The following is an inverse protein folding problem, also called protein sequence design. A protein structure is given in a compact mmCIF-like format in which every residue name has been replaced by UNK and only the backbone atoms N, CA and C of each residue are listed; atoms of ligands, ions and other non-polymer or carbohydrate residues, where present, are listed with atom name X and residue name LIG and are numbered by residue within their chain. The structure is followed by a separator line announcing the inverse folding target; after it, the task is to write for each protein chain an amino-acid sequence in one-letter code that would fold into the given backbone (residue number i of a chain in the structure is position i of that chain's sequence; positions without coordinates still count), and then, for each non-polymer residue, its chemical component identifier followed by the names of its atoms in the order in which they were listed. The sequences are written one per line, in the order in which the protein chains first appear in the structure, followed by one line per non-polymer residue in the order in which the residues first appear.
data_IF_806356305804
#
_entry.id   IF_806356305804
#
_cell.length_a   1.000
_cell.length_b   1.000
_cell.length_c   1.000
_cell.angle_alpha   90.00
_cell.angle_beta   90.00
_cell.angle_gamma   90.00
#
_symmetry.space_group_name_H-M   'P 1'
#
loop_
_entity.id
_entity.type
_entity.pdbx_description
1 polymer ?
#
# COMPACT_ATOMS: atom_id res chain seq x y z
N UNK A 1 -16.27 52.78 32.33
CA UNK A 1 -16.11 52.50 32.46
C UNK A 1 -15.57 51.70 31.31
N UNK A 2 -15.50 50.84 31.35
CA UNK A 2 -15.29 50.04 31.26
C UNK A 2 -14.95 49.10 30.34
N UNK A 3 -14.54 48.96 30.23
CA UNK A 3 -14.42 48.16 29.69
C UNK A 3 -14.30 47.05 29.40
N UNK A 4 -14.10 46.06 28.99
CA UNK A 4 -14.03 45.35 28.75
C UNK A 4 -13.46 44.38 27.89
N UNK A 5 -12.92 43.39 27.35
CA UNK A 5 -12.42 42.98 27.12
C UNK A 5 -12.10 41.87 26.88
N UNK A 6 -12.50 41.15 26.65
CA UNK A 6 -11.82 40.50 26.08
C UNK A 6 -11.46 39.63 25.60
N UNK A 7 -11.02 39.00 25.24
CA UNK A 7 -10.55 38.64 24.76
C UNK A 7 -10.76 37.28 24.11
N UNK A 8 -10.57 36.70 24.21
CA UNK A 8 -10.40 35.86 23.91
C UNK A 8 -9.99 34.91 23.57
N UNK A 9 -9.74 34.56 23.37
CA UNK A 9 -9.60 33.99 23.47
C UNK A 9 -9.75 33.15 22.93
N UNK A 10 -9.67 32.47 21.54
CA UNK A 10 -9.50 32.18 21.36
C UNK A 10 -8.38 31.25 20.60
N UNK A 11 -8.88 30.65 20.68
CA UNK A 11 -7.64 30.02 20.36
C UNK A 11 -7.63 29.12 20.16
N UNK A 12 -7.62 28.44 20.38
CA UNK A 12 -7.25 27.94 20.15
C UNK A 12 -7.52 26.74 19.84
N UNK A 13 -7.80 26.45 19.00
CA UNK A 13 -7.81 25.43 18.68
C UNK A 13 -7.14 24.97 18.02
N UNK A 14 -7.29 24.99 17.41
CA UNK A 14 -6.29 24.42 16.61
C UNK A 14 -5.77 23.31 16.56
N UNK A 15 -5.83 23.56 16.87
CA UNK A 15 -5.17 22.34 17.18
C UNK A 15 -5.67 21.42 16.88
N UNK A 16 -5.83 20.81 16.93
CA UNK A 16 -6.27 19.95 16.62
C UNK A 16 -6.43 18.85 15.55
N UNK A 17 -6.12 19.24 15.49
CA UNK A 17 -5.86 18.22 14.13
C UNK A 17 -5.50 17.53 14.33
N UNK A 18 -5.00 17.33 14.15
CA UNK A 18 -4.30 16.73 13.97
C UNK A 18 -4.29 15.28 14.31
N UNK A 19 -4.62 14.69 14.38
CA UNK A 19 -4.75 13.43 14.41
C UNK A 19 -5.32 13.00 13.77
N UNK A 20 -5.23 12.66 13.91
CA UNK A 20 -5.92 12.31 13.71
C UNK A 20 -5.33 11.37 13.15
N UNK A 21 -5.33 10.67 12.45
CA UNK A 21 -5.26 9.62 12.50
C UNK A 21 -4.83 8.79 12.40
N UNK A 22 -4.77 8.66 12.83
CA UNK A 22 -4.46 7.65 13.13
C UNK A 22 -5.37 7.02 13.39
N UNK A 23 -5.81 6.86 13.12
CA UNK A 23 -6.12 6.01 13.49
C UNK A 23 -7.11 5.42 13.34
N UNK A 24 -6.39 5.03 13.10
CA UNK A 24 -7.34 4.46 12.62
C UNK A 24 -7.93 3.81 12.77
N UNK A 25 -8.06 3.87 12.61
CA UNK A 25 -9.02 2.98 12.83
C UNK A 25 -9.05 2.25 12.60
N UNK A 26 -9.48 1.33 12.06
CA UNK A 26 -9.98 0.66 11.54
C UNK A 26 -9.91 0.44 10.44
N UNK A 27 -9.67 1.23 9.42
CA UNK A 27 -9.77 0.80 8.36
C UNK A 27 -9.00 -0.06 7.74
N UNK A 28 -8.91 -0.71 7.28
CA UNK A 28 -8.15 -1.27 7.02
C UNK A 28 -7.62 -1.03 5.39
N UNK A 29 -7.01 0.09 5.59
CA UNK A 29 -6.61 1.12 4.45
C UNK A 29 -4.97 0.08 4.16
N UNK A 30 -4.93 -0.24 2.84
CA UNK A 30 -4.34 -1.03 2.35
C UNK A 30 -2.67 -0.01 2.08
N UNK A 31 -1.53 -0.66 2.81
CA UNK A 31 -0.08 0.92 3.22
C UNK A 31 -0.10 0.78 1.92
N UNK A 32 0.04 2.56 1.71
CA UNK A 32 0.77 2.78 0.55
C UNK A 32 1.95 2.73 0.22
N UNK A 33 2.66 2.32 -0.86
CA UNK A 33 3.93 2.09 -1.43
C UNK A 33 4.20 3.43 -1.48
N UNK A 34 5.55 3.87 -1.33
CA UNK A 34 6.16 4.90 -0.93
C UNK A 34 7.61 5.40 -1.96
N UNK A 35 8.07 5.68 -3.19
CA UNK A 35 9.13 5.62 -3.65
C UNK A 35 10.01 7.24 -3.40
N UNK A 36 10.98 6.80 -3.26
CA UNK A 36 12.26 7.69 -3.08
C UNK A 36 11.88 8.78 -3.99
N UNK A 37 12.10 9.79 -3.98
CA UNK A 37 12.69 10.80 -4.61
C UNK A 37 13.13 10.70 -6.21
N UNK A 38 12.59 10.73 -6.93
CA UNK A 38 13.36 10.34 -8.41
C UNK A 38 13.48 9.34 -8.21
N UNK A 39 13.15 8.13 -7.69
CA UNK A 39 13.40 6.61 -8.07
C UNK A 39 11.69 6.22 -8.58
N UNK A 40 11.68 5.14 -9.45
CA UNK A 40 10.86 4.32 -9.97
C UNK A 40 10.53 3.05 -9.72
N UNK A 41 11.41 2.65 -8.72
CA UNK A 41 10.91 1.15 -8.16
C UNK A 41 11.10 1.75 -6.87
N UNK A 42 10.42 0.98 -5.76
CA UNK A 42 10.60 0.42 -4.30
C UNK A 42 10.51 -1.34 -3.86
N UNK A 43 11.37 -1.69 -2.71
CA UNK A 43 11.27 -2.64 -2.32
C UNK A 43 10.26 -2.96 -0.58
N UNK A 44 9.92 -3.64 -0.88
CA UNK A 44 8.57 -3.64 0.12
C UNK A 44 8.92 -5.40 0.99
N UNK A 45 8.88 -5.47 2.10
CA UNK A 45 9.43 -6.42 2.93
C UNK A 45 8.38 -6.28 3.88
N UNK A 46 8.40 -7.52 4.49
CA UNK A 46 7.56 -8.19 5.48
C UNK A 46 7.91 -9.82 6.23
N UNK A 47 6.96 -9.88 6.78
CA UNK A 47 6.67 -11.31 7.41
C UNK A 47 5.08 -11.64 7.38
N UNK A 48 5.00 -12.41 7.03
CA UNK A 48 3.50 -13.14 7.16
C UNK A 48 3.52 -14.57 7.52
N UNK A 49 2.59 -14.93 8.58
CA UNK A 49 2.15 -16.44 9.07
C UNK A 49 1.08 -16.67 8.49
N UNK A 50 0.97 -17.95 8.87
CA UNK A 50 -0.03 -18.84 7.89
C UNK A 50 -1.31 -18.19 7.97
N UNK A 51 -2.20 -18.15 7.20
CA UNK A 51 -4.14 -17.81 6.71
C UNK A 51 -3.65 -15.72 6.86
N UNK A 52 -2.34 -15.21 7.01
CA UNK A 52 -2.00 -14.14 6.68
C UNK A 52 -1.83 -13.17 5.45
N UNK A 53 -2.10 -12.37 5.42
CA UNK A 53 -2.00 -11.57 3.90
C UNK A 53 -1.52 -10.24 4.01
N UNK A 54 -1.11 -9.56 3.50
CA UNK A 54 -0.81 -8.01 3.61
C UNK A 54 -1.19 -7.27 2.40
N UNK A 55 -1.83 -6.22 2.45
CA UNK A 55 -2.66 -5.62 1.60
C UNK A 55 -1.52 -4.28 1.24
N UNK A 56 -1.08 -3.58 -0.23
CA UNK A 56 -0.57 -2.37 -0.45
C UNK A 56 -1.33 -1.72 -1.69
N UNK A 57 -1.11 -0.83 -1.69
CA UNK A 57 -1.72 0.48 -2.61
C UNK A 57 -0.21 1.32 -3.52
N UNK A 58 -0.43 1.22 -4.59
CA UNK A 58 0.51 2.38 -5.57
C UNK A 58 -0.59 3.11 -6.58
N UNK A 59 -0.19 3.70 -6.93
CA UNK A 59 -0.76 5.00 -7.71
C UNK A 59 0.20 4.75 -9.16
N UNK A 60 -0.51 4.45 -10.41
CA UNK A 60 0.14 4.58 -12.21
C UNK A 60 -0.66 5.14 -12.86
N UNK A 61 -0.04 5.59 -14.06
CA UNK A 61 -0.42 6.61 -15.09
C UNK A 61 -0.72 5.49 -16.24
N UNK A 62 -1.90 5.57 -16.75
CA UNK A 62 -2.83 4.96 -17.92
C UNK A 62 -0.90 4.91 -18.72
N UNK A 63 -0.65 3.65 -19.53
CA UNK A 63 0.13 3.37 -20.40
C UNK A 63 1.96 3.29 -19.68
N UNK A 64 1.89 3.38 -18.52
CA UNK A 64 3.14 3.32 -17.72
C UNK A 64 3.26 1.59 -17.68
N UNK A 65 4.43 0.68 -17.37
CA UNK A 65 4.89 -0.54 -17.62
C UNK A 65 5.27 -0.89 -15.86
N UNK A 66 4.41 -1.47 -15.40
CA UNK A 66 4.59 -2.24 -13.79
C UNK A 66 5.47 -3.48 -13.84
N UNK A 67 6.52 -3.47 -13.05
CA UNK A 67 7.01 -4.93 -12.81
C UNK A 67 7.18 -4.88 -11.72
N UNK A 68 6.52 -6.09 -11.10
CA UNK A 68 6.88 -6.76 -10.00
C UNK A 68 7.68 -7.96 -9.75
N UNK A 69 8.30 -7.84 -8.88
CA UNK A 69 9.37 -9.28 -8.79
C UNK A 69 9.62 -9.51 -6.99
N UNK A 70 8.86 -10.89 -7.18
CA UNK A 70 8.77 -11.66 -6.05
C UNK A 70 10.04 -12.46 -5.42
N UNK A 71 10.71 -12.50 -4.73
CA UNK A 71 12.23 -13.25 -4.58
C UNK A 71 12.36 -14.36 -3.76
N UNK A 72 10.68 -14.82 -3.33
CA UNK A 72 10.57 -15.85 -3.14
C UNK A 72 8.85 -16.35 -3.04
N UNK A 73 8.93 -17.38 -4.22
CA UNK A 73 7.46 -17.66 -4.90
C UNK A 73 7.60 -18.77 -4.33
N UNK A 74 8.43 -19.97 -3.24
CA UNK A 74 8.08 -21.07 -2.75
C UNK A 74 7.19 -20.87 -1.64
N UNK A 75 6.74 -19.72 -1.17
CA UNK A 75 6.21 -19.44 0.31
C UNK A 75 5.54 -17.96 -0.10
N UNK A 76 5.53 -17.33 -1.28
CA UNK A 76 4.42 -16.63 -1.50
C UNK A 76 3.98 -15.95 -2.87
N UNK A 77 2.94 -16.11 -2.98
CA UNK A 77 2.20 -15.08 -4.51
C UNK A 77 1.44 -14.31 -4.10
N UNK A 78 0.94 -13.10 -5.04
CA UNK A 78 0.20 -12.26 -5.20
C UNK A 78 -0.59 -12.11 -5.91
N UNK A 79 -1.57 -10.91 -5.93
CA UNK A 79 -2.61 -10.55 -7.14
C UNK A 79 -3.04 -9.29 -7.31
N UNK A 80 -2.56 -8.77 -7.93
CA UNK A 80 -2.52 -7.32 -8.48
C UNK A 80 -4.25 -6.88 -9.14
N UNK A 81 -4.98 -5.95 -8.65
CA UNK A 81 -6.34 -5.70 -8.88
C UNK A 81 -6.65 -4.00 -8.75
N UNK A 82 -7.53 -3.51 -8.92
CA UNK A 82 -8.45 -2.46 -9.04
C UNK A 82 -9.73 -2.79 -8.51
N UNK A 83 -9.77 -1.39 -7.33
CA UNK A 83 -11.00 -1.85 -6.66
C UNK A 83 -12.01 -1.84 -7.73
N UNK A 84 -12.26 -1.12 -8.50
CA UNK A 84 -13.62 -1.47 -9.60
C UNK A 84 -13.47 -2.37 -10.76
N UNK A 85 -12.57 -3.28 -10.17
CA UNK A 85 -12.24 -4.44 -11.28
C UNK A 85 -11.80 -3.95 -12.59
N UNK A 86 -11.67 -3.01 -13.28
CA UNK A 86 -11.06 -3.11 -14.42
C UNK A 86 -9.53 -3.48 -14.71
N UNK A 87 -8.86 -3.78 -13.72
CA UNK A 87 -7.69 -4.83 -13.88
C UNK A 87 -7.59 -5.68 -12.65
N UNK A 88 -7.63 -7.34 -12.92
CA UNK A 88 -7.06 -8.11 -11.83
C UNK A 88 -5.95 -8.85 -12.99
N UNK A 89 -5.14 -9.62 -12.19
CA UNK A 89 -3.89 -10.47 -12.38
C UNK A 89 -4.48 -11.59 -12.24
N UNK A 90 -5.21 -11.98 -11.15
CA UNK A 90 -5.17 -13.18 -10.49
C UNK A 90 -4.15 -13.37 -9.82
N UNK A 91 -3.71 -15.03 -9.44
CA UNK A 91 -3.35 -15.27 -8.82
C UNK A 91 -1.41 -15.18 -9.36
N UNK A 92 -0.30 -14.57 -8.84
CA UNK A 92 0.66 -14.64 -9.45
C UNK A 92 1.54 -15.24 -8.80
N UNK A 93 2.10 -16.30 -9.57
CA UNK A 93 3.00 -17.45 -8.99
C UNK A 93 4.72 -17.28 -9.23
N UNK A 94 4.47 -16.52 -10.73
CA UNK A 94 5.72 -16.37 -11.37
C UNK A 94 6.99 -15.22 -10.05
N UNK A 95 7.90 -15.43 -10.67
CA UNK A 95 8.97 -14.22 -9.34
C UNK A 95 8.90 -13.52 -10.50
N UNK A 96 8.28 -13.18 -11.76
CA UNK A 96 8.16 -11.81 -11.99
C UNK A 96 6.74 -11.28 -12.96
N UNK A 97 6.28 -10.15 -12.63
CA UNK A 97 5.33 -10.00 -13.69
C UNK A 97 5.02 -8.31 -13.79
N UNK A 98 4.77 -8.75 -14.96
CA UNK A 98 4.39 -7.52 -16.10
C UNK A 98 3.76 -6.60 -16.53
N UNK A 99 2.92 -5.76 -16.28
CA UNK A 99 1.84 -5.90 -17.54
C UNK A 99 1.54 -4.06 -17.37
N UNK A 100 1.18 -3.29 -18.18
CA UNK A 100 0.82 -2.10 -18.51
C UNK A 100 -0.31 -1.48 -17.97
N UNK A 101 -0.13 -0.36 -17.57
CA UNK A 101 -1.37 -0.04 -16.83
C UNK A 101 -2.47 0.53 -17.73
N UNK A 102 -3.78 0.11 -17.75
CA UNK A 102 -4.42 0.88 -18.47
C UNK A 102 -5.33 1.48 -18.07
N UNK A 103 -5.64 2.26 -16.53
CA UNK A 103 -6.23 3.00 -16.39
C UNK A 103 -5.16 3.67 -15.51
N UNK A 104 -5.50 5.28 -15.51
CA UNK A 104 -4.98 5.36 -14.53
C UNK A 104 -5.57 6.08 -12.97
N UNK A 105 -4.71 5.87 -11.88
CA UNK A 105 -5.27 5.60 -10.50
C UNK A 105 -4.95 4.70 -9.75
N UNK A 106 -5.20 4.26 -8.35
CA UNK A 106 -4.44 3.27 -7.65
C UNK A 106 -5.06 1.71 -7.87
N UNK A 107 -3.82 1.27 -7.70
CA UNK A 107 -3.69 -0.10 -7.92
C UNK A 107 -3.38 -0.98 -6.65
N UNK A 108 -4.06 -1.64 -6.50
CA UNK A 108 -3.52 -2.46 -5.09
C UNK A 108 -3.00 -3.95 -5.32
N UNK A 109 -1.95 -4.86 -4.30
CA UNK A 109 -1.93 -6.03 -4.27
C UNK A 109 -1.66 -6.68 -3.09
N UNK A 110 -1.73 -8.12 -2.98
CA UNK A 110 -2.09 -7.96 -1.85
C UNK A 110 -1.10 -9.69 -1.90
N UNK A 111 -0.63 -9.93 -1.09
CA UNK A 111 0.34 -11.06 -0.97
C UNK A 111 0.20 -12.11 0.68
N UNK A 112 -0.18 -13.15 -0.41
CA UNK A 112 -0.34 -14.31 0.82
C UNK A 112 0.52 -15.09 0.98
N UNK A 113 0.98 -15.79 2.56
CA UNK A 113 1.98 -16.72 2.55
C UNK A 113 1.29 -17.92 1.89
N UNK A 114 1.65 -19.19 1.22
CA UNK A 114 1.79 -20.44 1.05
C UNK A 114 1.64 -21.70 1.85
N UNK A 115 0.73 -22.80 1.77
CA UNK A 115 1.59 -23.75 2.69
C UNK A 115 1.26 -23.43 4.20
N UNK A 116 1.86 -24.47 5.33
CA UNK A 116 1.43 -24.65 6.42
C UNK A 116 3.00 -24.48 6.93
N UNK A 117 3.90 -24.92 6.20
CA UNK A 117 5.36 -24.72 6.68
C UNK A 117 6.50 -23.85 5.70
N UNK A 118 7.42 -23.07 6.48
CA UNK A 118 7.41 -22.76 7.96
C UNK A 118 6.07 -22.07 8.62
N UNK A 119 6.04 -21.96 9.41
CA UNK A 119 4.95 -21.18 10.35
C UNK A 119 4.76 -19.58 10.22
N UNK A 120 6.02 -19.37 9.65
CA UNK A 120 6.26 -17.58 8.90
C UNK A 120 6.85 -17.20 8.27
N UNK A 121 6.74 -16.83 6.73
CA UNK A 121 8.44 -16.30 6.51
C UNK A 121 8.49 -15.14 6.16
N UNK A 122 9.56 -14.22 5.59
CA UNK A 122 9.79 -12.95 5.14
C UNK A 122 9.39 -13.03 3.79
N UNK A 123 8.56 -11.79 3.22
CA UNK A 123 8.66 -11.96 1.91
C UNK A 123 9.30 -10.16 1.55
N UNK A 124 9.98 -10.72 0.17
CA UNK A 124 10.59 -9.19 -0.31
C UNK A 124 9.93 -9.11 -1.61
N UNK A 125 9.52 -8.06 -2.42
CA UNK A 125 9.01 -7.79 -3.65
C UNK A 125 9.53 -6.20 -3.74
N UNK A 126 10.03 -6.65 -5.01
CA UNK A 126 10.02 -5.14 -5.52
C UNK A 126 9.28 -4.67 -6.64
N UNK A 127 8.84 -3.29 -6.70
CA UNK A 127 8.07 -2.91 -7.84
C UNK A 127 8.30 -1.31 -8.40
N UNK A 128 8.62 -1.56 -9.70
CA UNK A 128 8.99 -0.70 -10.46
C UNK A 128 7.85 -0.19 -11.48
N UNK A 129 7.78 1.08 -11.63
CA UNK A 129 6.99 1.57 -12.78
C UNK A 129 7.50 2.90 -13.24
N UNK A 130 7.59 2.03 -14.72
CA UNK A 130 8.02 3.16 -15.72
C UNK A 130 7.03 3.70 -16.43
#
# INVERSE_FOLDING_TARGET
MKKVFFPLVIVFFALAAVSTFAQGGGKAEANRVRFTKGRSSATIVGTLGNDEQMEYTFSAKKGQSVTIINSNTHLFDFDVFTEDDAFNSGNVTEASYRFTIPKTGDYMFFIRKLGATPKSGKFTLTLSIR
#
